data_IF_068045282832
#
_entry.id   IF_068045282832
#
_cell.length_a   1.000
_cell.length_b   1.000
_cell.length_c   1.000
_cell.angle_alpha   90.00
_cell.angle_beta   90.00
_cell.angle_gamma   90.00
#
_symmetry.space_group_name_H-M   'P 1'
#
loop_
_entity.id
_entity.type
_entity.pdbx_description
1 polymer ?
#
# COMPACT_ATOMS: atom_id res chain seq x y z
N UNK A 1 -69.14 3.40 46.79
CA UNK A 1 -68.80 4.17 45.64
C UNK A 1 -68.15 5.14 45.55
N UNK A 2 -67.70 6.01 46.26
CA UNK A 2 -66.89 7.18 46.32
C UNK A 2 -65.41 7.21 46.95
N UNK A 3 -64.97 6.17 47.20
CA UNK A 3 -63.58 5.71 47.83
C UNK A 3 -62.87 4.93 46.75
N UNK A 4 -63.29 4.25 45.72
CA UNK A 4 -62.53 3.71 44.85
C UNK A 4 -62.42 4.38 43.86
N UNK A 5 -63.16 5.40 43.19
CA UNK A 5 -62.40 6.61 41.90
C UNK A 5 -61.24 7.23 42.33
N UNK A 6 -61.26 7.83 43.76
CA UNK A 6 -60.34 8.60 43.72
C UNK A 6 -58.88 7.78 44.09
N UNK A 7 -59.47 6.48 44.48
CA UNK A 7 -57.65 5.54 44.41
C UNK A 7 -57.34 5.28 43.13
N UNK A 8 -57.52 5.27 41.89
CA UNK A 8 -57.49 4.39 40.64
C UNK A 8 -57.22 6.28 40.15
N UNK A 9 -57.69 7.27 40.44
CA UNK A 9 -56.75 8.71 39.79
C UNK A 9 -55.55 8.76 40.45
N UNK A 10 -55.35 8.63 41.57
CA UNK A 10 -54.19 9.15 42.43
C UNK A 10 -53.11 7.88 42.44
N UNK A 11 -53.68 6.41 42.15
CA UNK A 11 -52.75 5.99 41.52
C UNK A 11 -52.02 5.74 40.20
N UNK A 12 -52.65 6.87 38.85
CA UNK A 12 -52.26 6.88 37.76
C UNK A 12 -51.45 7.96 37.58
N UNK A 13 -51.42 9.00 38.47
CA UNK A 13 -50.45 10.34 38.49
C UNK A 13 -49.17 9.49 39.06
N UNK A 14 -49.72 8.81 40.39
CA UNK A 14 -48.62 8.88 41.42
C UNK A 14 -47.42 7.72 40.62
N UNK A 15 -48.12 7.09 39.91
CA UNK A 15 -47.45 6.20 39.06
C UNK A 15 -46.29 6.60 38.18
N UNK A 16 -47.01 8.05 37.07
CA UNK A 16 -46.42 8.71 35.78
C UNK A 16 -45.35 9.34 36.48
N UNK A 17 -45.52 9.92 37.82
CA UNK A 17 -44.54 11.15 38.22
C UNK A 17 -43.36 9.98 38.87
N UNK A 18 -43.57 8.85 39.55
CA UNK A 18 -42.39 7.72 40.18
C UNK A 18 -41.72 7.01 38.81
N UNK A 19 -42.70 6.83 38.15
CA UNK A 19 -41.88 6.37 37.13
C UNK A 19 -41.10 7.58 35.89
N UNK A 20 -41.68 8.44 36.01
CA UNK A 20 -40.88 9.65 35.30
C UNK A 20 -39.40 10.09 36.31
N UNK A 21 -39.51 9.59 37.41
CA UNK A 21 -38.01 9.89 38.53
C UNK A 21 -37.47 8.72 38.43
N UNK A 22 -37.39 7.47 38.27
CA UNK A 22 -36.87 6.74 37.87
C UNK A 22 -36.75 6.29 36.59
N UNK A 23 -37.27 7.31 35.66
CA UNK A 23 -36.37 7.05 34.23
C UNK A 23 -35.45 8.34 33.83
N UNK A 24 -35.62 9.23 34.67
CA UNK A 24 -34.61 10.28 35.36
C UNK A 24 -33.45 9.94 36.18
N UNK A 25 -33.51 9.21 37.12
CA UNK A 25 -32.86 8.72 38.04
C UNK A 25 -31.95 7.18 37.52
N UNK A 26 -32.24 6.30 36.53
CA UNK A 26 -31.50 5.58 35.51
C UNK A 26 -30.90 6.30 34.00
N UNK A 27 -31.39 7.24 33.86
CA UNK A 27 -30.40 7.73 33.05
C UNK A 27 -29.30 8.51 33.45
N UNK A 28 -29.23 9.15 34.84
CA UNK A 28 -28.46 9.85 35.25
C UNK A 28 -26.97 8.66 35.60
N UNK A 29 -27.87 7.25 35.81
CA UNK A 29 -26.38 6.30 36.62
C UNK A 29 -26.21 6.09 35.34
N UNK A 30 -26.70 5.78 34.02
CA UNK A 30 -26.00 5.68 32.76
C UNK A 30 -25.06 7.32 32.41
N UNK A 31 -25.35 8.22 32.32
CA UNK A 31 -24.30 9.22 32.17
C UNK A 31 -22.95 9.12 33.22
N UNK A 32 -23.16 8.55 34.39
CA UNK A 32 -22.79 7.95 35.70
C UNK A 32 -21.56 7.22 35.11
N UNK A 33 -21.83 5.85 34.17
CA UNK A 33 -21.34 4.99 33.98
C UNK A 33 -20.79 5.26 32.96
N UNK A 34 -21.01 5.83 32.00
CA UNK A 34 -20.39 6.56 30.53
C UNK A 34 -19.27 7.65 31.08
N UNK A 35 -19.16 8.43 32.09
CA UNK A 35 -17.94 9.10 32.68
C UNK A 35 -16.90 8.14 32.78
N UNK A 36 -17.13 7.59 33.73
CA UNK A 36 -16.56 6.12 34.52
C UNK A 36 -15.67 5.61 33.30
N UNK A 37 -16.43 5.20 31.90
CA UNK A 37 -15.93 4.49 31.15
C UNK A 37 -14.95 5.59 30.37
N UNK A 38 -15.25 6.95 30.59
CA UNK A 38 -13.90 7.83 29.73
C UNK A 38 -12.87 7.68 30.21
N UNK A 39 -12.86 7.67 31.61
CA UNK A 39 -11.89 7.78 32.59
C UNK A 39 -11.04 6.36 32.40
N UNK A 40 -11.48 5.35 31.81
CA UNK A 40 -11.16 3.80 31.82
C UNK A 40 -11.57 3.34 32.83
N UNK A 41 -12.27 4.00 33.90
CA UNK A 41 -12.60 2.94 35.02
C UNK A 41 -13.80 2.23 34.65
N UNK A 42 -13.55 1.02 34.00
CA UNK A 42 -14.84 0.27 33.51
C UNK A 42 -15.35 -1.03 34.61
N UNK A 43 -14.54 -1.06 35.66
CA UNK A 43 -15.70 -1.90 36.63
C UNK A 43 -16.30 -0.55 37.47
N UNK A 44 -16.25 0.60 37.71
CA UNK A 44 -17.29 1.43 38.09
C UNK A 44 -18.16 2.10 37.43
N UNK A 45 -18.08 2.01 35.83
CA UNK A 45 -19.28 2.16 34.58
C UNK A 45 -20.27 0.79 34.69
N UNK A 46 -19.39 -0.48 35.36
CA UNK A 46 -20.28 -1.69 34.88
C UNK A 46 -21.51 -1.33 36.46
N UNK A 47 -20.91 -1.40 37.42
CA UNK A 47 -21.35 -0.96 38.60
C UNK A 47 -22.69 0.15 38.54
N UNK A 48 -22.45 1.24 37.86
CA UNK A 48 -23.15 2.24 37.75
C UNK A 48 -24.35 1.71 36.84
N UNK A 49 -23.91 1.03 35.32
CA UNK A 49 -24.96 -0.15 34.47
C UNK A 49 -25.71 -0.50 35.43
N UNK A 50 -25.12 -1.74 36.05
CA UNK A 50 -26.05 -2.27 37.04
C UNK A 50 -27.45 -1.74 37.58
N UNK A 51 -26.66 -0.64 38.46
CA UNK A 51 -27.66 -0.07 39.27
C UNK A 51 -28.91 0.92 38.26
N UNK A 52 -28.62 1.13 36.95
CA UNK A 52 -29.52 1.42 35.97
C UNK A 52 -30.20 -0.11 35.68
N UNK A 53 -29.72 -0.45 35.46
CA UNK A 53 -30.52 -2.19 35.02
C UNK A 53 -31.74 -2.76 35.78
N UNK A 54 -31.58 -2.66 37.37
CA UNK A 54 -32.45 -2.70 38.49
C UNK A 54 -33.50 -1.20 38.02
N UNK A 55 -33.34 -0.42 37.31
CA UNK A 55 -34.46 0.25 37.39
C UNK A 55 -35.29 0.06 35.61
N UNK A 56 -34.33 0.03 35.10
CA UNK A 56 -34.48 -0.03 33.26
C UNK A 56 -34.03 -1.73 32.43
N UNK A 57 -34.81 -2.88 33.49
CA UNK A 57 -34.17 -3.63 32.90
C UNK A 57 -34.10 -4.12 31.54
N UNK A 58 -35.44 -3.80 30.67
CA UNK A 58 -35.62 -3.70 29.39
C UNK A 58 -35.25 -2.81 28.28
N UNK A 59 -34.08 -1.74 29.23
CA UNK A 59 -33.44 -0.85 27.94
C UNK A 59 -32.22 -1.42 27.38
N UNK A 60 -32.02 -1.63 26.13
CA UNK A 60 -31.27 -2.66 25.26
C UNK A 60 -29.88 -1.37 25.18
N UNK A 61 -30.02 -0.75 25.49
CA UNK A 61 -28.62 0.31 25.18
C UNK A 61 -28.29 0.64 26.35
N UNK A 62 -28.34 0.17 27.81
CA UNK A 62 -27.63 -0.34 28.99
C UNK A 62 -27.08 -1.29 28.89
N UNK A 63 -27.59 -2.38 28.65
CA UNK A 63 -27.08 -3.58 28.16
C UNK A 63 -26.20 -3.93 26.71
N UNK A 64 -25.91 -2.86 25.88
CA UNK A 64 -25.05 -2.82 25.02
C UNK A 64 -23.86 -2.05 25.41
N UNK A 65 -24.09 -1.08 26.38
CA UNK A 65 -22.90 -0.02 26.89
C UNK A 65 -21.95 -1.40 28.10
N UNK A 66 -22.86 -1.75 28.76
CA UNK A 66 -22.39 -2.56 29.56
C UNK A 66 -21.49 -3.87 29.34
N UNK A 67 -22.25 -4.56 28.36
CA UNK A 67 -21.14 -5.34 27.25
C UNK A 67 -19.56 -4.56 26.59
N UNK A 68 -19.68 -3.60 26.16
CA UNK A 68 -18.72 -2.95 25.84
C UNK A 68 -17.89 -2.57 26.93
N UNK A 69 -18.14 -2.07 28.31
CA UNK A 69 -17.58 -2.27 29.31
C UNK A 69 -16.69 -3.41 29.80
N UNK A 70 -17.57 -4.62 30.15
CA UNK A 70 -16.86 -5.77 30.28
C UNK A 70 -15.56 -6.52 29.05
N UNK A 71 -16.47 -6.18 28.07
CA UNK A 71 -15.19 -6.19 27.00
C UNK A 71 -14.16 -5.29 27.02
N UNK A 72 -14.34 -4.22 27.34
CA UNK A 72 -12.63 -3.82 27.63
C UNK A 72 -12.34 -4.31 28.75
N UNK A 73 -12.60 -4.58 29.72
CA UNK A 73 -11.90 -5.62 31.20
C UNK A 73 -11.45 -7.12 30.60
N UNK A 74 -11.69 -7.28 29.22
CA UNK A 74 -11.81 -9.17 28.62
C UNK A 74 -12.21 -10.39 29.29
N UNK A 75 -13.52 -9.72 29.96
CA UNK A 75 -14.78 -10.13 30.40
C UNK A 75 -15.88 -10.99 29.55
N UNK A 76 -15.01 -11.82 28.71
CA UNK A 76 -15.57 -11.92 27.62
C UNK A 76 -17.29 -12.80 26.95
N UNK A 77 -17.47 -13.59 28.58
CA UNK A 77 -18.64 -14.29 28.68
C UNK A 77 -19.56 -13.97 28.97
N UNK A 78 -18.99 -12.59 29.41
CA UNK A 78 -20.34 -11.68 30.11
C UNK A 78 -20.91 -10.44 29.52
N UNK A 79 -19.79 -10.31 28.68
CA UNK A 79 -20.13 -9.30 27.55
C UNK A 79 -21.39 -10.22 26.67
N UNK A 80 -20.74 -10.79 26.09
CA UNK A 80 -21.88 -11.67 25.20
C UNK A 80 -23.34 -11.73 25.96
N UNK A 81 -23.11 -12.86 27.46
CA UNK A 81 -24.26 -12.28 27.68
C UNK A 81 -25.35 -10.94 28.01
N UNK A 82 -24.50 -10.46 27.91
CA UNK A 82 -25.39 -8.34 27.52
C UNK A 82 -25.86 -8.16 26.58
N UNK A 83 -24.60 -8.07 25.71
CA UNK A 83 -25.24 -8.14 24.46
C UNK A 83 -26.61 -8.96 23.60
N UNK A 84 -26.24 -9.90 24.43
CA UNK A 84 -27.79 -11.19 24.28
C UNK A 84 -29.12 -10.65 24.44
N UNK A 85 -28.85 -10.03 25.82
CA UNK A 85 -29.85 -9.06 26.81
C UNK A 85 -30.34 -8.20 25.61
N UNK A 86 -29.12 -7.49 25.05
CA UNK A 86 -29.55 -6.13 23.89
C UNK A 86 -30.36 -6.62 22.67
N UNK A 87 -29.99 -7.89 22.43
CA UNK A 87 -30.57 -8.38 20.94
C UNK A 87 -31.89 -8.95 21.42
N UNK A 88 -32.07 -9.61 22.22
CA UNK A 88 -33.30 -9.74 22.81
C UNK A 88 -34.30 -8.88 22.83
N UNK A 89 -34.14 -7.62 23.52
CA UNK A 89 -35.06 -6.46 23.62
C UNK A 89 -34.65 -6.13 22.34
N UNK A 90 -34.15 -5.31 21.78
CA UNK A 90 -34.09 -4.99 20.40
C UNK A 90 -32.95 -5.35 19.37
N UNK A 91 -33.43 -6.52 18.48
CA UNK A 91 -33.28 -7.17 17.77
C UNK A 91 -32.58 -6.40 16.32
N UNK A 92 -33.07 -5.31 16.07
CA UNK A 92 -33.12 -4.76 14.79
C UNK A 92 -31.91 -3.50 15.21
N UNK A 93 -30.86 -3.65 16.18
CA UNK A 93 -29.83 -2.88 16.44
C UNK A 93 -28.91 -3.77 15.91
N UNK A 94 -28.27 -3.04 14.50
CA UNK A 94 -26.93 -3.84 14.10
C UNK A 94 -25.88 -3.86 14.65
N UNK A 95 -25.57 -3.10 15.76
CA UNK A 95 -24.28 -3.22 16.90
C UNK A 95 -24.24 -4.04 17.83
N UNK A 96 -24.91 -4.63 18.27
CA UNK A 96 -25.20 -5.43 19.26
C UNK A 96 -24.73 -6.70 18.50
N UNK A 97 -25.54 -6.84 17.76
CA UNK A 97 -24.79 -7.99 16.79
C UNK A 97 -23.16 -7.77 16.39
N UNK A 98 -22.90 -6.56 15.71
CA UNK A 98 -21.30 -6.83 15.63
C UNK A 98 -20.71 -7.14 16.59
N UNK A 99 -20.88 -5.89 17.91
CA UNK A 99 -20.06 -6.11 19.34
C UNK A 99 -20.26 -7.41 19.58
N UNK A 100 -21.16 -8.64 20.21
CA UNK A 100 -20.99 -9.89 20.09
C UNK A 100 -20.03 -10.61 18.92
N UNK A 101 -20.57 -10.31 17.68
CA UNK A 101 -19.51 -11.19 16.67
C UNK A 101 -17.88 -10.73 17.13
N UNK A 102 -17.62 -9.71 17.53
CA UNK A 102 -15.84 -8.65 17.93
C UNK A 102 -15.66 -9.47 18.73
N UNK A 103 -16.72 -10.07 20.23
CA UNK A 103 -15.99 -10.42 21.21
C UNK A 103 -16.35 -12.43 20.78
N UNK A 104 -16.58 -12.67 20.10
CA UNK A 104 -17.06 -14.49 19.83
C UNK A 104 -15.17 -14.21 19.43
N UNK A 105 -15.64 -14.05 17.99
CA UNK A 105 -13.68 -13.57 17.23
C UNK A 105 -12.80 -13.48 18.34
N UNK A 106 -12.77 -12.91 19.09
CA UNK A 106 -11.30 -12.97 20.13
C UNK A 106 -11.40 -13.76 21.49
N UNK A 107 -12.45 -14.65 21.69
CA UNK A 107 -12.57 -15.96 21.91
C UNK A 107 -12.13 -16.91 20.93
N UNK A 108 -11.75 -17.11 19.77
CA UNK A 108 -11.80 -17.90 18.78
C UNK A 108 -13.40 -18.73 18.70
N UNK A 109 -14.35 -18.22 18.73
CA UNK A 109 -15.69 -18.97 18.25
C UNK A 109 -15.87 -18.50 17.04
N UNK A 110 -15.33 -18.89 15.78
CA UNK A 110 -15.46 -18.48 14.47
C UNK A 110 -16.87 -18.03 14.09
N UNK A 111 -17.24 -19.53 14.10
CA UNK A 111 -19.02 -20.39 13.74
C UNK A 111 -19.66 -19.46 14.04
N UNK A 112 -20.27 -18.96 15.66
CA UNK A 112 -20.64 -17.94 16.17
C UNK A 112 -20.73 -16.48 16.15
N UNK A 113 -19.02 -16.25 15.81
CA UNK A 113 -18.96 -14.78 15.01
C UNK A 113 -19.48 -14.65 13.49
N UNK A 114 -19.27 -15.53 12.70
CA UNK A 114 -20.23 -15.51 11.54
C UNK A 114 -21.48 -14.90 11.45
N UNK A 115 -22.19 -15.71 12.26
CA UNK A 115 -23.74 -16.21 12.37
C UNK A 115 -23.90 -14.70 13.03
N UNK A 116 -23.30 -13.93 14.59
CA UNK A 116 -23.39 -12.26 14.49
C UNK A 116 -23.39 -11.41 13.34
N UNK A 117 -22.35 -11.25 12.81
CA UNK A 117 -22.12 -10.58 11.91
C UNK A 117 -23.23 -10.56 10.60
N UNK A 118 -23.65 -12.06 10.36
CA UNK A 118 -24.55 -12.09 9.31
C UNK A 118 -26.04 -11.25 9.78
N UNK A 119 -26.08 -11.39 10.78
CA UNK A 119 -27.15 -10.58 11.63
C UNK A 119 -26.83 -9.09 11.61
N UNK A 120 -26.00 -8.56 11.68
CA UNK A 120 -25.69 -7.48 11.71
C UNK A 120 -25.59 -6.81 10.34
N UNK A 121 -25.43 -7.44 9.42
CA UNK A 121 -25.29 -7.31 8.19
C UNK A 121 -26.87 -7.09 7.78
N UNK A 122 -27.84 -8.27 8.08
CA UNK A 122 -29.29 -8.50 7.44
C UNK A 122 -29.83 -7.10 8.58
N UNK A 123 -30.09 -6.30 9.42
CA UNK A 123 -30.48 -5.74 9.85
C UNK A 123 -29.99 -4.31 9.06
N UNK A 124 -28.31 -4.51 8.98
CA UNK A 124 -28.19 -2.70 8.23
C UNK A 124 -26.62 -3.16 7.06
N UNK A 125 -26.99 -3.51 6.32
CA UNK A 125 -26.22 -3.78 5.09
C UNK A 125 -24.81 -3.15 4.94
N UNK A 126 -25.06 -1.93 4.76
CA UNK A 126 -23.85 -0.98 4.50
C UNK A 126 -23.25 -1.18 5.88
N UNK A 127 -22.67 -1.79 6.83
CA UNK A 127 -21.97 -1.62 7.85
C UNK A 127 -20.84 -2.22 7.29
N UNK A 128 -19.74 -1.95 6.33
CA UNK A 128 -18.36 -2.05 5.55
C UNK A 128 -17.51 -2.81 6.36
N UNK A 129 -17.49 -2.69 7.70
CA UNK A 129 -16.41 -3.32 8.59
C UNK A 129 -16.63 -4.58 8.94
N UNK A 130 -18.13 -4.61 9.10
CA UNK A 130 -18.81 -6.21 9.76
C UNK A 130 -18.62 -7.03 8.33
N UNK A 131 -18.83 -6.44 7.63
CA UNK A 131 -18.84 -7.37 5.91
C UNK A 131 -17.41 -8.10 6.03
N UNK A 132 -16.28 -6.88 5.90
CA UNK A 132 -14.91 -6.94 5.64
C UNK A 132 -14.27 -8.36 6.63
N UNK A 133 -15.01 -7.77 8.52
CA UNK A 133 -14.76 -8.85 8.89
C UNK A 133 -15.51 -10.30 9.29
N UNK A 134 -16.45 -10.04 8.89
CA UNK A 134 -17.18 -11.76 8.57
C UNK A 134 -16.48 -12.14 7.26
N UNK A 135 -15.96 -11.81 6.25
CA UNK A 135 -15.26 -12.13 5.14
C UNK A 135 -13.71 -12.77 5.45
N UNK A 136 -12.99 -11.82 6.60
CA UNK A 136 -12.06 -12.60 6.72
C UNK A 136 -11.92 -13.72 7.33
N UNK A 137 -12.91 -13.82 8.36
CA UNK A 137 -13.25 -15.04 9.63
C UNK A 137 -13.61 -16.69 8.49
N UNK A 138 -14.31 -15.92 7.51
CA UNK A 138 -14.44 -17.10 6.11
C UNK A 138 -13.61 -17.71 5.45
N UNK A 139 -12.10 -16.99 5.38
CA UNK A 139 -11.56 -16.88 4.27
C UNK A 139 -10.49 -17.84 5.98
N UNK A 140 -10.22 -17.39 6.88
CA UNK A 140 -9.22 -18.28 8.02
C UNK A 140 -10.25 -19.48 8.38
N UNK A 141 -11.65 -19.94 8.30
CA UNK A 141 -11.88 -21.33 8.57
C UNK A 141 -12.72 -22.15 7.41
N UNK A 142 -11.30 -22.04 6.09
CA UNK A 142 -11.86 -22.50 4.99
C UNK A 142 -13.17 -22.30 4.56
N UNK A 143 -14.09 -21.54 4.75
CA UNK A 143 -15.45 -21.54 4.43
C UNK A 143 -16.21 -20.92 3.43
N UNK A 144 -14.83 -19.58 2.65
CA UNK A 144 -15.07 -18.49 2.16
C UNK A 144 -15.62 -19.44 0.30
N UNK A 145 -15.30 -20.41 0.12
CA UNK A 145 -16.00 -20.54 -1.11
C UNK A 145 -17.31 -21.07 -1.16
N UNK A 146 -17.24 -21.63 -0.14
CA UNK A 146 -18.91 -22.33 0.00
C UNK A 146 -19.66 -21.41 0.43
N UNK A 147 -19.22 -20.24 0.88
CA UNK A 147 -20.37 -19.08 1.35
C UNK A 147 -20.72 -18.36 -0.18
N UNK A 148 -20.10 -18.58 -1.30
CA UNK A 148 -20.25 -17.35 -2.64
C UNK A 148 -22.02 -17.66 -3.40
N UNK A 149 -21.78 -19.46 -2.85
CA UNK A 149 -22.96 -19.67 -3.69
C UNK A 149 -24.77 -18.94 -3.08
N UNK A 150 -24.40 -18.25 -2.28
CA UNK A 150 -25.50 -17.96 -1.22
C UNK A 150 -26.18 -16.04 -1.51
N UNK A 151 -27.26 -16.19 -2.02
CA UNK A 151 -27.79 -14.52 -2.61
C UNK A 151 -27.48 -13.43 -1.62
N UNK A 152 -27.12 -13.87 -0.21
CA UNK A 152 -27.20 -13.16 0.48
C UNK A 152 -25.94 -12.54 0.99
N UNK A 153 -25.42 -12.95 0.54
CA UNK A 153 -23.42 -12.43 0.40
C UNK A 153 -22.94 -12.22 -1.11
N UNK A 154 -24.10 -11.90 -2.00
CA UNK A 154 -23.98 -11.27 -3.07
C UNK A 154 -23.71 -9.66 -2.80
N UNK A 155 -24.32 -9.19 -1.82
CA UNK A 155 -24.48 -8.11 -1.54
C UNK A 155 -23.67 -7.08 -0.56
N UNK A 156 -22.49 -7.74 -0.10
CA UNK A 156 -21.25 -7.11 0.67
C UNK A 156 -20.40 -7.84 -0.47
N UNK A 157 -20.38 -8.66 -1.36
CA UNK A 157 -19.44 -8.62 -2.63
C UNK A 157 -19.24 -8.15 -3.37
N UNK A 158 -20.72 -7.26 -3.91
CA UNK A 158 -21.11 -6.04 -4.66
C UNK A 158 -21.04 -4.68 -4.34
N UNK A 159 -20.86 -4.68 -2.71
CA UNK A 159 -20.03 -3.56 -2.28
C UNK A 159 -18.48 -3.61 -2.38
N UNK A 160 -18.02 -4.39 -2.08
CA UNK A 160 -16.65 -4.73 -2.44
C UNK A 160 -16.21 -5.25 -3.44
N UNK A 161 -17.22 -5.42 -4.71
CA UNK A 161 -16.72 -5.64 -6.06
C UNK A 161 -17.10 -4.41 -6.53
N UNK A 162 -17.88 -3.36 -5.77
CA UNK A 162 -18.47 -1.65 -6.29
C UNK A 162 -17.07 -0.78 -6.12
N UNK A 163 -16.65 -1.09 -4.66
CA UNK A 163 -15.63 -0.31 -4.49
C UNK A 163 -14.19 -0.37 -5.26
N UNK A 164 -13.92 -1.83 -5.29
CA UNK A 164 -12.78 -2.60 -6.09
C UNK A 164 -13.59 -2.55 -7.26
N UNK A 165 -14.65 -2.77 -7.58
CA UNK A 165 -15.22 -1.76 -9.57
C UNK A 165 -15.29 -0.34 -9.32
N UNK A 166 -15.13 0.52 -8.60
CA UNK A 166 -14.85 1.51 -8.78
C UNK A 166 -13.46 1.89 -8.79
N UNK A 167 -12.44 1.58 -8.07
CA UNK A 167 -10.82 1.43 -8.28
C UNK A 167 -10.30 0.69 -9.55
N UNK A 168 -11.09 -0.11 -9.75
CA UNK A 168 -10.77 -1.39 -10.86
C UNK A 168 -11.54 -0.51 -11.97
N UNK A 169 -12.65 0.42 -11.82
CA UNK A 169 -12.96 1.14 -12.90
C UNK A 169 -12.68 2.15 -12.95
N UNK A 170 -11.42 2.57 -12.14
CA UNK A 170 -10.73 3.67 -12.17
C UNK A 170 -9.34 3.27 -12.99
N UNK A 171 -8.81 2.34 -12.41
CA UNK A 171 -7.73 1.89 -13.15
C UNK A 171 -8.06 1.63 -14.40
N UNK A 172 -9.72 0.62 -14.82
CA UNK A 172 -9.31 0.35 -15.95
C UNK A 172 -10.19 1.63 -17.03
N UNK A 173 -10.68 2.72 -16.51
CA UNK A 173 -10.82 4.22 -17.65
C UNK A 173 -9.09 4.64 -17.25
N UNK A 174 -8.66 4.76 -16.60
CA UNK A 174 -6.98 4.98 -16.54
C UNK A 174 -6.26 4.08 -17.46
N UNK A 175 -6.54 2.86 -17.39
CA UNK A 175 -6.43 1.50 -18.75
C UNK A 175 -6.86 2.02 -20.25
N UNK A 176 -8.16 1.93 -20.08
CA UNK A 176 -9.17 2.00 -21.45
C UNK A 176 -9.51 3.75 -21.81
N UNK A 177 -9.29 5.35 -21.21
CA UNK A 177 -9.17 5.80 -21.77
C UNK A 177 -7.75 6.53 -22.74
N UNK A 178 -7.60 6.86 -23.77
CA UNK A 178 -6.36 6.74 -24.81
C UNK A 178 -5.33 5.42 -24.18
N UNK A 179 -3.94 5.66 -24.98
CA UNK A 179 -3.23 5.14 -25.65
C UNK A 179 -2.88 3.58 -24.97
N UNK A 180 -2.69 3.45 -23.59
CA UNK A 180 -2.65 2.36 -22.72
C UNK A 180 -3.28 0.92 -23.07
N UNK A 181 -5.13 0.89 -23.46
CA UNK A 181 -5.41 0.16 -24.22
C UNK A 181 -4.73 -0.59 -24.99
N UNK A 182 -3.92 -0.25 -25.95
CA UNK A 182 -3.46 -0.64 -27.34
C UNK A 182 -2.20 -1.26 -26.54
N UNK A 183 -1.75 -0.98 -25.83
CA UNK A 183 -0.50 -1.33 -25.54
C UNK A 183 -0.54 -2.52 -24.75
N UNK A 184 -1.75 -2.34 -23.58
CA UNK A 184 -2.21 -3.99 -22.26
C UNK A 184 -2.81 -4.75 -23.58
N UNK A 185 -3.16 -4.67 -24.60
CA UNK A 185 -3.85 -5.37 -25.71
C UNK A 185 -2.68 -5.99 -26.28
N UNK A 186 -1.61 -4.75 -26.60
CA UNK A 186 -0.35 -5.45 -27.68
C UNK A 186 0.22 -6.31 -26.48
N UNK A 187 0.75 -5.79 -25.52
CA UNK A 187 1.62 -7.03 -24.65
C UNK A 187 0.45 -8.01 -24.07
N UNK A 188 -0.72 -8.28 -23.80
CA UNK A 188 -1.42 -9.86 -23.32
C UNK A 188 -1.92 -10.68 -24.85
N UNK A 189 -1.39 -10.05 -25.88
CA UNK A 189 -1.11 -10.52 -27.22
C UNK A 189 0.23 -10.97 -27.41
N UNK A 190 1.27 -10.28 -27.34
CA UNK A 190 2.37 -10.40 -27.41
C UNK A 190 2.59 -11.89 -25.99
N UNK A 191 2.15 -11.31 -25.28
CA UNK A 191 2.45 -12.47 -24.13
C UNK A 191 1.85 -14.27 -23.79
N UNK A 192 0.65 -14.13 -24.83
CA UNK A 192 -0.14 -15.12 -25.70
C UNK A 192 1.13 -16.27 -26.90
N UNK A 193 1.43 -14.97 -27.41
CA UNK A 193 2.61 -15.58 -28.97
C UNK A 193 3.72 -15.85 -27.98
N UNK A 194 4.12 -15.21 -27.31
CA UNK A 194 5.20 -15.93 -26.39
C UNK A 194 5.52 -17.35 -26.09
N UNK A 195 4.07 -17.21 -25.02
CA UNK A 195 4.31 -18.49 -23.98
C UNK A 195 2.80 -19.55 -25.16
N UNK A 196 2.50 -19.64 -25.57
CA UNK A 196 1.83 -20.20 -26.60
C UNK A 196 2.40 -20.63 -28.02
N UNK A 197 3.04 -19.87 -28.78
CA UNK A 197 3.20 -19.43 -30.17
C UNK A 197 4.95 -20.67 -30.63
N UNK A 198 4.73 -20.70 -31.59
CA UNK A 198 5.63 -21.95 -32.28
C UNK A 198 6.94 -21.43 -32.14
N UNK A 199 8.09 -22.33 -31.51
CA UNK A 199 9.30 -22.05 -31.10
C UNK A 199 10.41 -20.99 -32.03
N UNK A 200 10.33 -21.26 -33.30
CA UNK A 200 10.96 -20.27 -34.14
C UNK A 200 10.20 -19.13 -34.51
N UNK A 201 8.97 -19.06 -34.66
CA UNK A 201 8.23 -17.72 -34.77
C UNK A 201 8.84 -16.73 -33.37
N UNK A 202 8.69 -17.35 -32.26
CA UNK A 202 8.62 -17.01 -30.55
C UNK A 202 10.21 -16.48 -30.20
N UNK A 203 10.87 -16.97 -30.86
CA UNK A 203 12.90 -16.77 -31.49
C UNK A 203 12.62 -15.38 -31.98
N UNK A 204 12.50 -15.27 -33.61
CA UNK A 204 12.30 -14.25 -34.05
C UNK A 204 11.75 -13.40 -33.89
N UNK A 205 10.35 -13.26 -33.19
CA UNK A 205 9.94 -12.09 -32.13
C UNK A 205 10.45 -11.41 -31.26
N UNK A 206 11.13 -12.61 -30.47
CA UNK A 206 12.40 -11.90 -28.98
C UNK A 206 13.13 -11.15 -29.47
N UNK A 207 14.19 -11.95 -31.11
CA UNK A 207 15.42 -10.78 -31.23
C UNK A 207 15.04 -9.71 -32.04
N UNK A 208 13.60 -9.49 -32.93
CA UNK A 208 13.33 -8.39 -33.50
C UNK A 208 12.39 -7.21 -32.61
N UNK A 209 11.92 -7.68 -31.28
CA UNK A 209 11.72 -6.72 -29.91
C UNK A 209 13.08 -6.54 -29.70
N UNK A 210 13.62 -7.07 -29.25
CA UNK A 210 14.76 -6.44 -28.26
C UNK A 210 15.99 -5.66 -29.04
N UNK A 211 16.14 -5.54 -30.81
CA UNK A 211 16.89 -5.13 -31.72
C UNK A 211 15.56 -3.53 -31.35
N UNK A 212 14.79 -3.55 -31.52
CA UNK A 212 13.54 -2.75 -31.62
C UNK A 212 13.72 -1.56 -30.15
N UNK A 213 13.67 -2.50 -28.76
CA UNK A 213 14.13 -1.64 -27.77
C UNK A 213 15.22 -1.24 -27.22
N UNK A 214 16.25 -2.07 -28.02
CA UNK A 214 17.84 -1.40 -27.45
C UNK A 214 18.14 -0.26 -28.35
N UNK A 215 17.57 -0.70 -29.88
CA UNK A 215 17.53 0.65 -30.26
C UNK A 215 16.80 2.27 -30.17
N UNK A 216 15.90 1.94 -29.68
CA UNK A 216 14.94 2.63 -28.41
C UNK A 216 14.94 3.31 -28.11
N UNK A 217 16.01 2.65 -26.82
CA UNK A 217 16.62 3.03 -25.80
C UNK A 217 18.01 4.02 -26.25
N UNK A 218 18.70 3.24 -27.02
CA UNK A 218 20.23 4.10 -27.53
C UNK A 218 19.46 5.50 -28.14
N UNK A 219 18.46 5.68 -28.98
CA UNK A 219 17.82 6.71 -30.00
C UNK A 219 17.30 7.73 -28.33
N UNK A 220 16.54 7.35 -27.83
CA UNK A 220 16.47 7.97 -26.41
C UNK A 220 18.32 8.98 -25.85
N UNK A 221 18.50 7.62 -25.56
CA UNK A 221 19.65 8.65 -24.64
C UNK A 221 20.51 9.63 -25.94
N UNK A 222 20.56 9.09 -27.34
CA UNK A 222 20.85 10.19 -27.90
C UNK A 222 20.35 11.29 -27.95
N UNK A 223 19.20 11.39 -28.43
CA UNK A 223 18.49 12.78 -28.29
C UNK A 223 18.53 13.64 -27.23
N UNK A 224 18.06 12.56 -25.71
CA UNK A 224 18.39 13.26 -24.85
C UNK A 224 19.64 14.31 -24.60
N UNK A 225 20.60 13.53 -24.78
CA UNK A 225 22.35 14.24 -24.84
C UNK A 225 21.98 15.42 -25.56
N UNK A 226 21.57 15.11 -27.09
CA UNK A 226 21.83 16.57 -27.99
C UNK A 226 21.16 17.51 -27.39
N UNK A 227 19.43 17.35 -26.78
CA UNK A 227 18.63 18.46 -26.46
C UNK A 227 19.09 18.68 -25.38
N UNK A 228 19.76 18.13 -24.28
CA UNK A 228 20.25 18.39 -23.02
C UNK A 228 21.73 18.81 -22.85
N UNK A 229 22.49 19.00 -24.00
CA UNK A 229 23.96 19.34 -24.06
C UNK A 229 23.95 20.24 -22.86
N UNK A 230 23.12 21.79 -22.47
CA UNK A 230 23.45 22.53 -21.81
C UNK A 230 23.24 22.28 -20.16
N UNK A 231 22.82 21.28 -19.65
CA UNK A 231 22.53 20.37 -18.51
C UNK A 231 23.64 19.38 -18.24
N UNK A 232 24.72 19.28 -19.25
CA UNK A 232 26.10 18.08 -18.63
C UNK A 232 26.48 18.88 -17.79
N UNK A 233 27.24 20.20 -17.61
CA UNK A 233 27.85 20.93 -16.23
C UNK A 233 26.70 20.73 -15.17
N UNK A 234 25.23 20.59 -14.82
CA UNK A 234 24.77 20.02 -13.78
C UNK A 234 25.45 18.54 -13.42
N UNK A 235 25.41 17.63 -14.21
CA UNK A 235 25.68 16.20 -13.92
C UNK A 235 27.09 16.36 -13.46
N UNK A 236 28.22 17.37 -14.43
CA UNK A 236 29.69 17.38 -13.52
C UNK A 236 29.48 17.95 -12.52
N UNK A 237 29.05 18.62 -11.83
CA UNK A 237 28.52 19.61 -10.37
C UNK A 237 27.99 18.36 -9.66
N UNK A 238 27.17 17.87 -9.79
CA UNK A 238 26.84 16.67 -9.02
C UNK A 238 27.87 15.56 -8.38
N UNK A 239 28.38 15.10 -9.67
CA UNK A 239 29.40 14.23 -9.54
C UNK A 239 30.66 14.48 -8.97
N UNK A 240 31.18 14.91 -10.02
CA UNK A 240 32.43 15.86 -9.09
C UNK A 240 32.84 16.56 -7.98
N UNK A 241 31.73 17.45 -8.17
CA UNK A 241 31.51 18.58 -6.83
C UNK A 241 30.87 18.11 -5.56
N UNK A 242 29.81 17.05 -5.53
CA UNK A 242 29.45 16.66 -4.52
C UNK A 242 30.29 16.32 -3.23
N UNK A 243 29.77 16.59 -1.94
CA UNK A 243 30.55 16.59 -0.96
C UNK A 243 30.73 14.86 -0.31
N UNK A 244 31.75 14.77 0.41
CA UNK A 244 31.66 13.21 0.43
C UNK A 244 30.56 12.60 1.50
N UNK A 245 29.75 12.95 2.63
CA UNK A 245 28.71 12.53 3.08
C UNK A 245 27.62 12.58 1.90
N UNK A 246 27.60 13.00 1.20
CA UNK A 246 26.53 12.49 -0.21
C UNK A 246 26.65 11.44 -0.77
N UNK A 247 27.82 11.03 -0.72
CA UNK A 247 28.16 9.72 -1.28
C UNK A 247 28.16 8.67 -0.40
N UNK A 248 28.63 8.52 0.91
CA UNK A 248 28.32 7.58 2.25
C UNK A 248 26.78 7.53 2.38
N UNK A 249 25.87 8.65 2.10
CA UNK A 249 24.31 8.50 2.36
C UNK A 249 24.05 7.65 1.13
N UNK A 250 24.29 7.92 -0.33
CA UNK A 250 23.97 7.01 -1.29
C UNK A 250 24.34 5.69 -1.18
N UNK A 251 25.97 5.63 -0.97
CA UNK A 251 26.20 4.02 -0.74
C UNK A 251 25.06 3.55 0.30
N UNK A 252 25.07 4.04 1.54
CA UNK A 252 24.47 3.49 2.53
C UNK A 252 22.65 2.72 1.86
N UNK A 253 22.13 3.69 0.90
CA UNK A 253 20.61 3.53 0.69
C UNK A 253 20.92 2.54 -0.72
N UNK A 254 21.57 2.26 -1.15
CA UNK A 254 22.22 1.21 -2.53
C UNK A 254 22.42 0.30 -1.73
N UNK A 255 23.45 -0.61 -0.36
CA UNK A 255 23.51 -1.46 -0.13
C UNK A 255 22.06 -1.78 0.97
N UNK A 256 21.17 -1.08 1.33
CA UNK A 256 20.27 -1.16 2.00
C UNK A 256 19.15 -1.67 1.15
N UNK A 257 19.14 -1.33 0.05
CA UNK A 257 18.28 -1.50 -1.39
C UNK A 257 18.47 -2.98 -2.29
N UNK A 258 19.85 -3.09 -1.72
CA UNK A 258 20.23 -4.39 -2.25
C UNK A 258 20.03 -5.43 -1.24
N UNK A 259 20.17 -5.32 -0.47
CA UNK A 259 19.93 -5.82 0.80
C UNK A 259 18.24 -6.26 0.62
N UNK A 260 17.52 -4.88 1.35
CA UNK A 260 16.23 -5.19 1.09
C UNK A 260 15.52 -6.35 0.21
N UNK A 261 16.07 -5.87 -1.39
CA UNK A 261 15.63 -6.33 -2.54
C UNK A 261 15.90 -7.83 -2.93
N UNK A 262 17.28 -8.15 -2.27
CA UNK A 262 17.76 -9.85 -2.25
C UNK A 262 16.78 -10.53 -1.26
N UNK A 263 16.30 -10.22 0.02
CA UNK A 263 15.76 -10.57 1.28
C UNK A 263 14.39 -10.92 0.38
N UNK A 264 13.95 -9.95 -0.19
CA UNK A 264 11.94 -9.86 -0.71
C UNK A 264 12.52 -11.10 -2.07
N UNK A 265 13.24 -11.27 -2.76
CA UNK A 265 13.39 -11.58 -3.93
C UNK A 265 13.55 -13.26 -3.42
N UNK A 266 14.10 -13.58 -2.30
CA UNK A 266 14.60 -15.07 -2.04
C UNK A 266 13.15 -15.61 -1.31
N UNK A 267 12.52 -14.71 -0.23
CA UNK A 267 10.91 -14.86 -0.17
C UNK A 267 9.82 -14.73 -1.02
N UNK A 268 9.80 -13.95 -2.01
CA UNK A 268 9.07 -13.53 -2.54
C UNK A 268 8.64 -15.30 -3.83
N UNK A 269 6.83 -14.97 -3.64
CA UNK A 269 6.48 -16.13 -4.44
C UNK A 269 6.93 -15.61 -6.03
N UNK A 270 6.61 -16.92 -7.11
CA UNK A 270 7.35 -16.53 -8.44
C UNK A 270 6.35 -15.67 -9.13
N UNK A 271 5.16 -15.21 -9.03
CA UNK A 271 4.26 -14.51 -9.62
C UNK A 271 5.04 -12.90 -9.51
N UNK A 272 5.42 -12.84 -7.89
CA UNK A 272 6.20 -11.01 -7.92
C UNK A 272 7.79 -11.30 -8.03
N UNK A 273 8.52 -12.23 -8.83
CA UNK A 273 9.66 -12.13 -9.33
C UNK A 273 9.46 -11.82 -10.85
N UNK A 274 7.99 -11.97 -11.30
CA UNK A 274 7.76 -11.93 -12.49
C UNK A 274 8.24 -10.08 -13.03
N UNK A 275 8.81 -9.94 -14.37
CA UNK A 275 9.38 -8.60 -14.51
C UNK A 275 8.68 -8.95 -16.05
N UNK A 276 7.51 -7.97 -17.19
CA UNK A 276 7.85 -8.52 -18.53
C UNK A 276 9.13 -8.97 -19.42
N UNK A 277 9.71 -7.85 -18.92
CA UNK A 277 11.46 -7.86 -19.56
C UNK A 277 12.07 -9.83 -19.56
N UNK A 278 11.78 -10.39 -18.14
CA UNK A 278 11.80 -12.16 -18.61
C UNK A 278 10.66 -12.67 -19.62
N UNK A 279 9.85 -12.31 -20.09
CA UNK A 279 9.51 -12.64 -21.06
C UNK A 279 10.09 -12.76 -22.59
N UNK A 280 10.82 -11.65 -22.98
CA UNK A 280 11.22 -11.04 -23.99
C UNK A 280 12.79 -11.27 -24.25
N UNK A 281 13.65 -10.87 -23.02
CA UNK A 281 15.19 -11.22 -22.79
C UNK A 281 15.61 -12.30 -22.17
N UNK A 282 14.86 -13.25 -21.85
CA UNK A 282 15.08 -14.56 -21.02
C UNK A 282 15.90 -14.31 -19.58
N UNK A 283 16.03 -13.30 -19.29
CA UNK A 283 16.32 -12.51 -17.83
C UNK A 283 16.03 -11.33 -17.46
N UNK A 284 15.90 -10.84 -15.65
CA UNK A 284 14.88 -10.10 -14.97
C UNK A 284 15.45 -8.62 -15.48
N UNK A 285 16.83 -8.50 -15.63
CA UNK A 285 17.55 -7.21 -15.43
C UNK A 285 17.96 -6.29 -16.70
N UNK A 286 16.38 -6.12 -17.05
CA UNK A 286 16.52 -4.54 -17.68
C UNK A 286 16.46 -4.30 -19.09
N UNK A 287 15.41 -4.04 -19.86
CA UNK A 287 15.56 -3.42 -21.35
C UNK A 287 16.70 -2.06 -21.07
N UNK A 288 17.17 -1.56 -19.91
CA UNK A 288 18.21 -0.70 -19.56
C UNK A 288 19.75 -0.88 -19.24
N UNK A 289 19.81 -1.82 -18.67
CA UNK A 289 20.97 -2.77 -18.90
C UNK A 289 21.61 -3.64 -20.29
N UNK A 290 20.49 -4.27 -20.66
CA UNK A 290 20.42 -4.79 -22.31
C UNK A 290 21.79 -4.35 -22.99
N UNK A 291 21.79 -3.19 -22.95
CA UNK A 291 23.59 -2.62 -23.90
C UNK A 291 24.76 -2.69 -23.14
N UNK A 292 24.15 -3.18 -21.85
CA UNK A 292 25.90 -3.58 -20.83
C UNK A 292 25.42 -5.28 -20.87
N UNK A 293 24.77 -6.25 -20.67
CA UNK A 293 24.51 -7.94 -21.44
C UNK A 293 25.16 -7.85 -22.59
N UNK A 294 24.75 -6.92 -23.89
CA UNK A 294 25.45 -7.18 -25.26
C UNK A 294 26.63 -6.57 -25.37
N UNK A 295 27.11 -5.83 -24.69
CA UNK A 295 28.45 -5.45 -24.35
C UNK A 295 29.01 -6.57 -23.87
N UNK A 296 28.58 -6.88 -22.88
CA UNK A 296 29.43 -8.19 -21.77
C UNK A 296 29.74 -9.21 -23.02
N UNK A 297 28.91 -9.42 -23.62
CA UNK A 297 28.17 -10.78 -24.35
C UNK A 297 29.38 -11.07 -25.80
N UNK A 298 29.39 -10.06 -26.12
CA UNK A 298 30.46 -9.33 -27.34
C UNK A 298 31.93 -9.58 -26.85
N UNK A 299 32.24 -9.25 -25.71
CA UNK A 299 33.43 -8.72 -25.32
C UNK A 299 34.01 -10.00 -24.60
N UNK A 300 33.04 -11.19 -24.42
CA UNK A 300 33.14 -12.56 -23.96
C UNK A 300 33.70 -13.18 -25.11
N UNK A 301 32.93 -12.98 -26.55
CA UNK A 301 33.54 -13.59 -27.99
C UNK A 301 34.71 -13.32 -28.54
N UNK A 302 35.02 -11.49 -27.97
CA UNK A 302 36.15 -11.19 -28.69
C UNK A 302 37.34 -11.81 -27.58
N UNK A 303 37.20 -11.63 -26.50
CA UNK A 303 38.63 -12.72 -25.40
C UNK A 303 38.39 -13.51 -25.78
N UNK A 304 37.52 -14.88 -26.43
CA UNK A 304 37.84 -16.28 -27.42
C UNK A 304 38.49 -16.11 -28.24
N UNK A 305 38.13 -15.28 -29.32
CA UNK A 305 38.89 -15.05 -30.61
C UNK A 305 40.89 -14.48 -30.35
N UNK A 306 41.11 -13.66 -29.53
CA UNK A 306 42.26 -12.83 -29.26
C UNK A 306 42.97 -13.45 -28.46
N UNK A 307 42.54 -14.94 -27.65
CA UNK A 307 43.22 -15.19 -26.68
C UNK A 307 44.56 -14.68 -25.67
N UNK A 308 44.84 -13.48 -25.67
CA UNK A 308 46.22 -12.61 -25.85
C UNK A 308 46.05 -12.47 -24.06
N UNK A 309 44.82 -12.95 -23.31
CA UNK A 309 44.87 -12.73 -21.84
C UNK A 309 44.28 -10.72 -21.24
N UNK A 310 44.18 -10.20 -22.31
CA UNK A 310 43.94 -8.83 -22.45
C UNK A 310 42.15 -8.88 -22.21
N UNK A 311 42.14 -8.45 -21.08
CA UNK A 311 40.35 -8.09 -20.93
C UNK A 311 39.56 -7.19 -21.66
N UNK A 312 39.03 -7.50 -22.90
CA UNK A 312 38.02 -6.19 -23.48
C UNK A 312 36.68 -6.20 -23.57
N UNK A 313 36.49 -6.88 -22.23
CA UNK A 313 35.52 -5.93 -21.38
C UNK A 313 35.43 -4.47 -21.02
N UNK A 314 36.73 -3.71 -20.79
CA UNK A 314 36.40 -2.63 -20.34
C UNK A 314 36.17 -1.93 -21.38
N UNK A 315 36.49 -2.30 -22.82
CA UNK A 315 36.49 -1.56 -24.01
C UNK A 315 35.06 -1.70 -24.57
N UNK A 316 34.44 -2.61 -24.11
CA UNK A 316 32.95 -2.68 -24.73
C UNK A 316 31.70 -1.85 -23.85
N UNK A 317 32.42 -1.94 -21.93
CA UNK A 317 31.24 -2.00 -21.08
C UNK A 317 31.48 0.04 -20.89
N UNK A 318 33.02 0.16 -20.94
CA UNK A 318 33.09 1.61 -20.32
C UNK A 318 32.27 2.73 -21.23
N UNK A 319 32.35 2.26 -22.47
CA UNK A 319 31.50 3.47 -23.30
C UNK A 319 29.94 3.49 -23.03
N UNK A 320 29.40 2.18 -22.74
CA UNK A 320 27.91 1.83 -22.09
C UNK A 320 27.66 2.40 -20.93
N UNK A 321 28.71 2.08 -19.69
CA UNK A 321 29.00 3.22 -18.39
C UNK A 321 28.47 4.71 -18.74
N UNK A 322 29.52 4.94 -19.53
CA UNK A 322 29.52 6.60 -19.63
C UNK A 322 28.17 7.03 -20.40
N UNK A 323 27.86 6.04 -21.11
CA UNK A 323 26.20 6.46 -21.79
C UNK A 323 25.15 6.34 -20.85
N UNK A 324 25.07 5.62 -19.71
CA UNK A 324 24.12 5.23 -18.66
C UNK A 324 24.34 6.51 -17.76
N UNK A 325 25.29 6.72 -17.85
CA UNK A 325 25.74 8.09 -16.17
C UNK A 325 24.98 9.14 -17.28
N UNK A 326 25.18 9.34 -18.48
CA UNK A 326 24.91 10.77 -19.23
C UNK A 326 23.14 10.66 -19.26
N UNK A 327 22.44 9.68 -18.90
CA UNK A 327 20.69 9.62 -18.85
C UNK A 327 20.54 10.11 -17.44
N UNK A 328 21.00 10.25 -16.51
CA UNK A 328 21.18 10.00 -15.10
C UNK A 328 20.26 11.95 -15.16
N UNK A 329 20.34 13.06 -15.75
CA UNK A 329 19.61 14.17 -15.50
C UNK A 329 18.43 14.16 -16.21
N UNK A 330 17.69 12.73 -17.12
CA UNK A 330 16.50 12.28 -17.14
C UNK A 330 15.83 12.21 -15.86
N UNK A 331 16.63 11.33 -15.39
CA UNK A 331 15.96 10.62 -13.72
C UNK A 331 15.95 11.92 -12.82
N UNK A 332 16.54 12.56 -12.79
CA UNK A 332 16.95 14.03 -12.05
C UNK A 332 15.70 14.93 -12.13
N UNK A 333 15.07 14.79 -13.66
CA UNK A 333 14.22 15.93 -14.13
C UNK A 333 12.78 15.11 -13.72
N UNK A 334 12.69 13.69 -14.13
CA UNK A 334 11.41 13.21 -13.37
C UNK A 334 11.53 13.14 -12.07
N UNK A 335 12.27 13.12 -11.44
CA UNK A 335 12.47 13.21 -9.28
C UNK A 335 11.82 14.82 -9.44
N UNK A 336 12.40 15.49 -10.09
CA UNK A 336 11.92 17.13 -9.71
C UNK A 336 10.93 17.05 -9.99
N UNK A 337 10.00 16.89 -11.02
CA UNK A 337 9.12 16.56 -11.33
C UNK A 337 7.72 16.24 -10.58
N UNK A 338 8.15 15.28 -10.32
CA UNK A 338 7.26 14.61 -9.04
C UNK A 338 7.80 14.93 -7.33
N UNK A 339 8.53 15.54 -7.04
CA UNK A 339 8.40 16.03 -6.01
C UNK A 339 8.27 17.57 -5.86
N UNK A 340 8.82 18.31 -6.57
CA UNK A 340 8.66 19.59 -6.28
C UNK A 340 7.34 20.01 -7.11
N UNK A 341 6.32 19.39 -7.14
CA UNK A 341 5.20 19.42 -7.47
C UNK A 341 4.02 19.25 -6.53
N UNK A 342 4.06 18.94 -5.45
CA UNK A 342 2.82 18.80 -4.95
C UNK A 342 3.41 18.06 -3.86
N UNK A 343 4.54 17.77 -2.91
CA UNK A 343 5.39 16.43 -1.83
C UNK A 343 5.37 17.65 -0.55
N UNK A 344 4.36 18.21 -0.35
CA UNK A 344 3.76 18.76 0.97
C UNK A 344 3.51 17.76 2.55
N UNK A 345 2.53 17.07 1.80
CA UNK A 345 2.21 15.85 2.99
C UNK A 345 2.91 14.60 2.24
N UNK A 346 3.00 13.77 3.78
CA UNK A 346 3.80 12.36 3.55
C UNK A 346 2.93 11.52 2.95
N UNK A 347 1.22 11.55 2.86
CA UNK A 347 0.40 11.06 2.02
C UNK A 347 0.94 10.97 0.67
N UNK A 348 1.27 12.22 0.25
CA UNK A 348 1.42 12.83 -1.56
C UNK A 348 2.93 12.45 -1.92
N UNK A 349 4.04 12.54 -0.50
CA UNK A 349 5.55 11.69 -0.87
C UNK A 349 5.22 10.12 -0.74
N UNK A 350 4.24 9.45 0.18
CA UNK A 350 4.26 7.79 -0.30
C UNK A 350 3.94 7.88 -1.64
N UNK A 351 2.85 8.44 -2.44
CA UNK A 351 2.30 8.20 -3.15
C UNK A 351 3.22 8.32 -4.88
N UNK A 352 3.62 9.69 -4.49
CA UNK A 352 5.13 9.95 -5.41
C UNK A 352 6.18 8.52 -5.31
N UNK A 353 6.66 8.41 -4.26
CA UNK A 353 7.60 7.02 -4.47
C UNK A 353 6.75 5.76 -4.75
N UNK A 354 5.40 5.71 -4.44
CA UNK A 354 5.31 4.37 -5.32
C UNK A 354 4.91 4.29 -6.71
N UNK A 355 4.68 5.36 -7.56
CA UNK A 355 4.89 6.28 -8.80
C UNK A 355 6.19 5.75 -9.08
N UNK A 356 7.18 6.41 -8.20
CA UNK A 356 8.54 5.50 -8.68
C UNK A 356 8.63 4.41 -9.08
N UNK A 357 8.15 3.68 -8.09
CA UNK A 357 8.84 2.41 -8.60
C UNK A 357 7.85 1.43 -8.96
N UNK A 358 6.65 2.09 -9.87
CA UNK A 358 5.75 1.35 -10.52
C UNK A 358 6.19 2.09 -12.07
N UNK A 359 6.83 2.89 -11.94
CA UNK A 359 8.34 3.60 -13.65
C UNK A 359 9.05 2.39 -13.96
N UNK A 360 9.59 1.78 -12.92
CA UNK A 360 10.60 0.60 -12.57
C UNK A 360 9.68 -0.53 -13.78
N UNK A 361 8.63 -1.28 -13.34
CA UNK A 361 7.77 -2.07 -14.00
C UNK A 361 7.79 -1.82 -14.99
N UNK A 362 7.11 -0.72 -16.06
CA UNK A 362 7.69 -0.25 -17.23
C UNK A 362 8.83 -0.66 -17.58
N UNK A 363 10.01 -0.71 -17.30
CA UNK A 363 11.54 -1.35 -17.64
C UNK A 363 11.61 -2.66 -17.93
N UNK A 364 10.86 -3.80 -18.07
CA UNK A 364 10.61 -4.51 -17.35
C UNK A 364 11.62 -5.55 -15.92
N UNK A 365 11.54 -4.69 -14.74
CA UNK A 365 12.14 -4.85 -13.03
C UNK A 365 11.11 -5.80 -13.12
N UNK A 366 11.53 -6.65 -12.15
CA UNK A 366 10.15 -7.90 -11.28
C UNK A 366 9.88 -6.80 -10.41
N UNK A 367 8.65 -7.05 -10.56
CA UNK A 367 7.60 -7.03 -9.52
C UNK A 367 7.88 -6.93 -7.90
N UNK A 368 8.81 -7.59 -7.17
CA UNK A 368 9.21 -7.30 -6.08
C UNK A 368 10.42 -6.57 -5.79
N UNK A 369 10.98 -6.28 -7.22
CA UNK A 369 12.21 -5.27 -7.14
C UNK A 369 11.90 -3.98 -7.18
N UNK A 370 10.68 -3.66 -8.29
CA UNK A 370 10.12 -1.90 -8.52
C UNK A 370 9.28 -1.76 -6.93
N UNK A 371 8.33 -2.63 -6.15
CA UNK A 371 8.26 -2.48 -5.15
C UNK A 371 9.29 -1.83 -4.14
N UNK A 372 10.75 -2.61 -3.75
CA UNK A 372 11.87 -2.55 -3.42
C UNK A 372 12.67 -1.20 -3.75
N UNK A 373 12.23 -0.34 -4.94
CA UNK A 373 13.05 0.62 -5.31
C UNK A 373 12.05 1.87 -5.09
N UNK A 374 10.91 1.49 -4.57
CA UNK A 374 10.03 2.39 -3.56
C UNK A 374 10.24 3.20 -2.31
N UNK A 375 11.33 1.91 -1.93
CA UNK A 375 12.08 2.55 -0.79
C UNK A 375 13.41 3.65 -0.89
N UNK A 376 14.35 3.81 -1.86
CA UNK A 376 15.12 4.77 -2.12
C UNK A 376 14.22 6.07 -2.05
N UNK A 377 13.22 5.80 -3.32
CA UNK A 377 12.08 7.44 -3.62
C UNK A 377 12.03 7.82 -2.33
N UNK A 378 11.49 7.38 -1.46
CA UNK A 378 10.84 7.58 0.24
C UNK A 378 12.22 8.28 0.64
N UNK A 379 13.02 7.64 0.49
CA UNK A 379 14.16 8.55 1.34
C UNK A 379 14.58 9.65 0.89
N UNK A 380 15.07 10.09 -0.52
CA UNK A 380 15.08 11.14 -1.04
C UNK A 380 13.87 12.05 -0.98
N UNK A 381 13.07 11.89 -1.02
CA UNK A 381 11.65 12.62 -0.62
C UNK A 381 11.47 13.26 0.98
N UNK A 382 12.32 12.30 1.48
CA UNK A 382 12.45 12.74 2.92
C UNK A 382 13.45 13.71 3.60
N UNK A 383 14.31 13.43 2.96
CA UNK A 383 15.75 14.49 2.11
C UNK A 383 15.44 15.70 1.82
N UNK A 384 14.87 15.75 0.51
CA UNK A 384 13.56 16.90 0.46
C UNK A 384 13.30 17.93 1.35
N UNK A 385 12.64 17.34 2.19
CA UNK A 385 11.77 18.06 2.95
C UNK A 385 12.12 18.73 4.45
N UNK A 386 13.37 17.78 4.79
CA UNK A 386 14.67 18.00 5.42
C UNK A 386 15.25 19.30 5.40
N UNK A 387 15.53 19.12 4.09
CA UNK A 387 16.39 20.57 3.76
C UNK A 387 15.96 22.04 3.25
N UNK A 388 14.67 21.47 2.54
CA UNK A 388 13.16 22.28 2.35
C UNK A 388 13.15 23.45 4.21
N UNK A 389 12.74 22.57 4.81
CA UNK A 389 12.72 22.60 5.79
C UNK A 389 13.18 23.72 6.70
N UNK A 390 14.82 22.83 6.57
CA UNK A 390 15.76 23.83 7.15
C UNK A 390 16.08 25.40 6.06
N UNK A 391 15.81 25.23 5.11
CA UNK A 391 15.70 26.44 4.49
C UNK A 391 15.06 27.18 4.59
N UNK A 392 13.64 26.98 4.87
CA UNK A 392 12.51 27.63 4.83
C UNK A 392 12.95 28.62 6.62
N UNK A 393 13.40 27.89 7.46
CA UNK A 393 13.31 28.64 8.99
C UNK A 393 14.54 29.63 8.69
N UNK A 394 15.44 29.32 7.85
CA UNK A 394 17.04 30.09 7.77
C UNK A 394 16.58 31.35 7.34
N UNK A 395 16.27 31.41 5.98
CA UNK A 395 16.19 32.43 5.43
C UNK A 395 14.36 33.14 4.94
N UNK A 396 13.36 32.16 5.31
CA UNK A 396 12.38 32.83 5.22
C UNK A 396 11.90 32.84 3.42
N UNK A 397 12.32 31.79 2.70
CA UNK A 397 12.04 31.95 1.57
C UNK A 397 11.85 30.66 1.05
N UNK A 398 10.36 30.93 0.78
CA UNK A 398 10.08 29.31 0.06
C UNK A 398 11.23 29.10 -1.09
N UNK A 399 11.03 30.09 -1.98
CA UNK A 399 11.57 29.90 -3.08
C UNK A 399 13.11 28.92 -3.32
N UNK A 400 13.55 29.58 -2.64
CA UNK A 400 15.13 29.26 -2.44
C UNK A 400 14.97 27.91 -1.37
N UNK A 401 14.53 27.96 -0.42
CA UNK A 401 13.55 26.81 0.36
C UNK A 401 13.59 25.24 -0.25
N UNK A 402 12.75 25.59 -1.32
CA UNK A 402 12.48 24.31 -2.76
C UNK A 402 13.69 24.64 -3.85
N UNK A 403 14.36 25.25 -3.99
CA UNK A 403 15.42 25.04 -4.62
C UNK A 403 16.69 24.35 -3.88
N UNK A 404 16.56 24.69 -3.21
CA UNK A 404 17.89 23.87 -1.86
C UNK A 404 17.08 22.35 -1.44
N UNK A 405 15.84 22.28 -1.37
CA UNK A 405 15.60 20.71 -1.64
C UNK A 405 15.25 19.76 -2.36
N UNK A 406 15.24 20.17 -3.90
CA UNK A 406 15.37 19.88 -4.91
C UNK A 406 16.76 19.53 -5.31
N UNK A 407 17.65 20.51 -5.07
CA UNK A 407 19.24 20.55 -5.41
C UNK A 407 19.53 19.00 -4.60
N UNK A 408 19.58 18.92 -3.49
CA UNK A 408 20.02 18.16 -2.34
C UNK A 408 19.71 16.64 -2.49
N UNK A 409 18.05 16.23 -2.81
CA UNK A 409 17.28 15.05 -3.37
C UNK A 409 18.27 14.79 -4.55
N UNK A 410 18.19 15.29 -5.61
CA UNK A 410 18.91 14.76 -6.75
C UNK A 410 20.38 14.72 -6.77
N UNK A 411 21.10 15.70 -6.28
CA UNK A 411 22.38 14.94 -5.72
C UNK A 411 22.43 13.40 -5.00
N UNK A 412 22.05 13.23 -4.31
CA UNK A 412 22.19 11.89 -3.40
C UNK A 412 21.29 10.71 -4.10
N UNK A 413 20.37 11.35 -5.21
CA UNK A 413 19.66 9.65 -6.00
C UNK A 413 20.12 9.78 -7.41
N UNK A 414 21.30 10.81 -8.10
CA UNK A 414 22.29 11.01 -8.57
C UNK A 414 23.40 9.65 -8.35
N UNK A 415 24.18 10.43 -7.48
CA UNK A 415 25.00 9.30 -6.81
C UNK A 415 24.44 7.75 -6.96
N UNK A 416 23.34 7.73 -5.84
CA UNK A 416 22.97 6.34 -6.02
C UNK A 416 22.77 5.54 -7.26
N UNK A 417 21.99 6.51 -8.08
CA UNK A 417 21.95 5.48 -9.59
C UNK A 417 23.59 5.11 -10.45
N UNK A 418 24.27 6.17 -9.76
CA UNK A 418 25.24 6.14 -10.27
C UNK A 418 26.36 4.70 -9.42
N UNK A 419 26.25 4.96 -8.40
CA UNK A 419 26.83 3.32 -7.63
C UNK A 419 25.88 2.13 -7.87
N UNK A 420 25.15 2.07 -8.26
CA UNK A 420 24.16 1.06 -8.72
C UNK A 420 24.67 0.41 -10.15
N UNK A 421 24.77 1.47 -10.74
CA UNK A 421 24.92 1.00 -12.38
C UNK A 421 27.19 0.62 -12.28
N UNK A 422 27.20 1.16 -11.49
CA UNK A 422 28.72 1.09 -10.94
C UNK A 422 29.04 -0.45 -10.33
N UNK A 423 28.09 -0.84 -9.41
CA UNK A 423 28.30 -1.90 -8.97
C UNK A 423 27.73 -3.08 -9.67
N UNK A 424 26.94 -2.47 -10.57
CA UNK A 424 25.93 -3.68 -11.65
C UNK A 424 27.48 -4.47 -12.71
N UNK A 425 28.30 -3.11 -13.14
CA UNK A 425 29.53 -3.83 -13.96
C UNK A 425 30.52 -4.49 -13.16
N UNK A 426 30.86 -3.69 -12.54
CA UNK A 426 31.36 -4.06 -10.90
C UNK A 426 31.42 -5.89 -10.97
N UNK A 427 30.33 -6.18 -10.75
CA UNK A 427 29.62 -7.51 -10.83
C UNK A 427 29.41 -8.76 -11.75
N UNK A 428 29.28 -7.71 -12.98
CA UNK A 428 29.75 -8.48 -14.38
C UNK A 428 30.97 -8.35 -14.96
N UNK A 429 31.86 -7.86 -14.36
CA UNK A 429 33.44 -8.02 -14.83
C UNK A 429 33.94 -9.30 -13.61
N UNK A 430 33.53 -9.19 -12.64
CA UNK A 430 33.90 -9.98 -11.48
C UNK A 430 32.97 -11.54 -11.37
N UNK A 431 32.52 -11.02 -11.71
CA UNK A 431 31.65 -12.93 -12.05
C UNK A 431 31.73 -13.18 -13.13
N UNK A 432 32.90 -14.26 -13.08
CA UNK A 432 33.57 -14.91 -14.75
C UNK A 432 32.52 -16.35 -14.43
#
# INVERSE_FOLDING_TARGET
MNHEQDFFEQCSHNRTDQELSNAKKAFLLVQEGAVFAVARDYTQAIASYDKALEIQPNNFSIWDVRGDALRKLSRYEEAIASYDQAIAIKPDYPYSWWSRGDVLERLGRYEEAIVSYEQALKVQPDLHRVAFKKSLLLIKTGKFFNSIDQPENLWSIKIILNKIGFYLNLLLRLIFTTPIKYLLLFFITLTVVLTYGEKSLVEAIKQGLSIIFSTAVFLLIARELWTRRSKINFVYKIYFCSGILSYFRAFLIACITIFIGSIIYIYAPDFLKWGWGNLIFGNSANLALQPIDTAYQASQKVNEIQGNGFDYGWLFLLPVWLLLILVLPFWAEVEEKMFRKGAHSWKKMAINSLNFGLIHLTMGIPICWALTLSIPGFLFACRYKYVYHRHLKKFDDDQKAQEAGVKASTADHAIYNAILITISIAVMLLVK
#
